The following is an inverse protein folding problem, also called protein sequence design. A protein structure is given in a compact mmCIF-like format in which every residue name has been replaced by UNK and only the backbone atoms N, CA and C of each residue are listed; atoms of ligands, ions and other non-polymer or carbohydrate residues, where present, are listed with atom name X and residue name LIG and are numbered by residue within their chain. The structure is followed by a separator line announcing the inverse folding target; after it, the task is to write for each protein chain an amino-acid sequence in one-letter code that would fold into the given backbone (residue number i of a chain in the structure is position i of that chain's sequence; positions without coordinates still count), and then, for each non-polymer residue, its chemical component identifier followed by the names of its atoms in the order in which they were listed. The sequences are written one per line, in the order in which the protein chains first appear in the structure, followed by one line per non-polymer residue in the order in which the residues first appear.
data_IF_034071181840
#
_entry.id   IF_034071181840
#
_cell.length_a   1.000
_cell.length_b   1.000
_cell.length_c   1.000
_cell.angle_alpha   90.00
_cell.angle_beta   90.00
_cell.angle_gamma   90.00
#
_symmetry.space_group_name_H-M   'P 1'
#
loop_
_entity.id
_entity.type
_entity.pdbx_description
1 polymer ?
#
# COMPACT_ATOMS: atom_id res chain seq x y z
N UNK A 1 -12.01 -21.13 3.19
CA UNK A 1 -11.65 -20.40 2.35
C UNK A 1 -10.78 -21.18 0.87
N UNK A 2 -11.41 -20.79 -0.30
CA UNK A 2 -10.90 -21.35 -1.15
C UNK A 2 -9.23 -21.40 -1.25
N UNK A 3 -8.41 -21.84 -2.13
CA UNK A 3 -7.11 -21.92 -2.25
C UNK A 3 -7.06 -20.59 -3.05
N UNK A 4 -5.77 -20.00 -2.71
CA UNK A 4 -5.76 -18.70 -3.50
C UNK A 4 -4.85 -19.13 -4.57
N UNK A 5 -5.40 -19.01 -5.99
CA UNK A 5 -4.64 -19.06 -6.99
C UNK A 5 -3.62 -18.05 -7.15
N UNK A 6 -2.47 -18.38 -6.12
CA UNK A 6 -1.54 -17.39 -6.79
C UNK A 6 -0.99 -16.77 -8.33
N UNK A 7 -1.07 -18.02 -9.14
CA UNK A 7 -0.73 -17.31 -10.28
C UNK A 7 -1.68 -16.45 -11.23
N UNK A 8 -2.83 -17.08 -11.14
CA UNK A 8 -3.82 -15.91 -11.46
C UNK A 8 -3.55 -14.29 -11.29
N UNK A 9 -3.27 -14.27 -9.35
CA UNK A 9 -2.99 -13.19 -9.05
C UNK A 9 -1.45 -12.10 -9.88
N UNK A 10 -0.39 -13.56 -9.54
CA UNK A 10 0.44 -12.96 -10.44
C UNK A 10 0.09 -11.83 -11.65
N UNK A 11 -0.56 -12.89 -12.23
CA UNK A 11 -1.08 -12.50 -13.98
C UNK A 11 -1.84 -11.49 -13.76
N UNK A 12 -2.67 -11.26 -13.20
CA UNK A 12 -3.27 -9.64 -12.45
C UNK A 12 -2.78 -8.89 -11.90
N UNK A 13 -1.34 -8.93 -11.31
CA UNK A 13 -0.76 -7.63 -11.22
C UNK A 13 0.40 -7.43 -12.44
N UNK A 14 0.65 -8.18 -12.92
CA UNK A 14 1.47 -8.08 -14.32
C UNK A 14 0.75 -7.27 -15.49
N UNK A 15 -0.37 -7.80 -15.56
CA UNK A 15 -1.29 -7.59 -16.77
C UNK A 15 -2.64 -5.63 -16.22
N UNK A 16 -2.83 -5.91 -15.07
CA UNK A 16 -4.01 -4.82 -14.76
C UNK A 16 -3.27 -3.73 -14.22
N UNK A 17 -2.58 -4.10 -13.09
CA UNK A 17 -2.06 -3.39 -12.05
C UNK A 17 -2.01 -4.07 -10.71
N UNK A 18 -3.03 -4.53 -10.81
CA UNK A 18 -3.42 -4.93 -8.98
C UNK A 18 -3.80 -6.56 -9.00
N UNK A 19 -3.75 -7.22 -8.11
CA UNK A 19 -4.68 -8.24 -7.59
C UNK A 19 -5.61 -8.03 -6.43
N UNK A 20 -6.73 -8.85 -5.87
CA UNK A 20 -7.77 -8.41 -4.58
C UNK A 20 -7.75 -9.97 -4.37
N UNK A 21 -7.11 -10.54 -3.07
CA UNK A 21 -7.39 -11.15 -2.25
C UNK A 21 -8.38 -10.93 -0.96
N UNK A 22 -9.93 -11.52 -1.62
CA UNK A 22 -10.89 -11.71 -0.76
C UNK A 22 -11.06 -12.06 0.64
N UNK A 23 -11.55 -11.78 1.64
CA UNK A 23 -11.70 -12.41 2.98
C UNK A 23 -10.73 -13.04 3.31
N UNK A 24 -9.28 -12.20 3.45
CA UNK A 24 -7.76 -12.94 2.99
C UNK A 24 -7.37 -12.69 4.83
N UNK A 25 -7.43 -11.75 5.01
CA UNK A 25 -6.71 -10.82 6.59
C UNK A 25 -7.68 -11.10 7.54
N UNK A 26 -7.61 -12.06 8.69
CA UNK A 26 -7.91 -12.03 10.18
C UNK A 26 -8.79 -10.91 10.20
N UNK A 27 -9.97 -10.72 10.25
CA UNK A 27 -10.74 -9.29 11.13
C UNK A 27 -10.83 -9.24 12.21
N UNK A 28 -10.26 -9.54 12.90
CA UNK A 28 -10.24 -9.36 14.37
C UNK A 28 -9.33 -8.97 14.92
N UNK A 29 -7.84 -9.33 14.23
CA UNK A 29 -6.49 -8.40 14.01
C UNK A 29 -6.73 -7.23 13.50
N UNK A 30 -7.65 -6.57 12.27
CA UNK A 30 -8.00 -5.60 11.36
C UNK A 30 -8.48 -4.51 12.44
N UNK A 31 -9.20 -5.51 13.19
CA UNK A 31 -9.93 -4.27 14.63
C UNK A 31 -9.04 -3.79 15.47
N UNK A 32 -8.46 -4.76 15.77
CA UNK A 32 -7.48 -4.66 16.73
C UNK A 32 -6.11 -2.98 16.69
N UNK A 33 -6.10 -3.64 14.96
CA UNK A 33 -5.09 -2.20 14.74
C UNK A 33 -5.79 -1.41 14.20
N UNK A 34 -7.01 -1.02 14.01
CA UNK A 34 -7.75 0.04 13.68
C UNK A 34 -8.02 0.92 15.16
N UNK A 35 -7.73 0.03 16.60
CA UNK A 35 -8.25 0.62 17.53
C UNK A 35 -6.55 1.06 18.08
N UNK A 36 -5.91 0.36 18.06
CA UNK A 36 -4.24 0.84 17.85
C UNK A 36 -3.88 2.04 16.96
N UNK A 37 -4.31 2.10 15.82
CA UNK A 37 -4.15 3.32 14.99
C UNK A 37 -5.25 4.79 15.84
N UNK A 38 -6.32 4.77 16.18
CA UNK A 38 -6.74 5.66 16.54
C UNK A 38 -5.86 6.90 17.14
N UNK A 39 -5.48 6.75 18.42
CA UNK A 39 -4.62 7.48 19.12
C UNK A 39 -3.43 7.93 18.18
N UNK A 40 -2.62 7.74 17.48
CA UNK A 40 -1.83 7.65 16.33
C UNK A 40 -2.11 8.09 15.41
N UNK A 41 -3.79 8.87 15.15
CA UNK A 41 -3.96 9.45 13.84
C UNK A 41 -4.55 10.66 14.92
N UNK A 42 -5.06 10.67 16.25
CA UNK A 42 -5.12 11.95 17.02
C UNK A 42 -4.19 12.84 17.06
N UNK A 43 -2.93 12.23 17.32
CA UNK A 43 -1.67 13.05 17.37
C UNK A 43 -1.30 13.77 16.44
N UNK A 44 -1.13 12.69 15.13
CA UNK A 44 -0.88 13.15 13.78
C UNK A 44 -1.41 14.21 13.04
N UNK A 45 -3.34 14.21 13.77
CA UNK A 45 -3.95 15.37 12.94
C UNK A 45 -3.47 16.94 14.14
N UNK A 46 -3.68 16.51 15.29
CA UNK A 46 -3.08 17.68 15.98
C UNK A 46 -1.77 17.75 15.95
N UNK A 47 -1.01 17.89 15.42
CA UNK A 47 0.27 17.94 14.91
C UNK A 47 0.43 18.65 13.43
N UNK A 48 -0.22 18.12 12.26
CA UNK A 48 -0.89 18.51 11.44
C UNK A 48 -1.79 19.30 10.58
N UNK A 49 -2.27 19.75 11.90
CA UNK A 49 -3.97 20.35 11.30
C UNK A 49 -4.00 21.30 10.23
N UNK A 50 -2.78 22.32 9.68
CA UNK A 50 -3.05 23.08 9.05
C UNK A 50 -1.88 22.47 7.64
N UNK A 51 -1.69 21.36 7.58
CA UNK A 51 -0.44 21.20 6.52
C UNK A 51 -1.08 19.29 5.93
N UNK A 52 -2.31 18.76 5.52
CA UNK A 52 -2.24 17.89 5.29
C UNK A 52 -1.49 16.99 4.14
N UNK A 53 -0.23 16.34 4.48
CA UNK A 53 0.61 15.88 3.72
C UNK A 53 0.28 14.77 2.31
N UNK A 54 -1.14 14.96 2.38
CA UNK A 54 -1.57 14.28 0.52
C UNK A 54 -3.10 15.00 0.37
N UNK A 55 -3.05 16.32 0.68
CA UNK A 55 -3.73 17.02 -0.26
C UNK A 55 -5.02 17.43 1.14
N UNK A 56 -6.22 17.88 0.88
CA UNK A 56 -6.61 18.73 1.79
C UNK A 56 -7.68 17.69 2.68
N UNK A 57 -8.06 17.37 3.57
CA UNK A 57 -7.92 16.11 4.87
C UNK A 57 -7.90 14.88 4.48
N UNK A 58 -6.69 14.36 3.84
CA UNK A 58 -6.22 12.91 3.42
C UNK A 58 -4.43 13.29 4.46
N UNK A 59 -4.69 12.42 4.68
CA UNK A 59 -3.11 12.30 5.40
C UNK A 59 -2.33 10.84 5.40
N UNK A 60 -1.49 10.70 4.91
CA UNK A 60 -0.68 9.39 5.31
C UNK A 60 0.23 9.29 6.05
N UNK A 61 -0.06 8.80 7.26
CA UNK A 61 0.42 8.32 8.58
C UNK A 61 1.42 7.15 8.85
N UNK A 62 2.98 7.27 9.22
CA UNK A 62 3.44 6.14 8.96
C UNK A 62 3.01 5.46 10.14
N UNK A 63 3.31 4.08 10.53
CA UNK A 63 3.01 3.08 11.17
C UNK A 63 4.04 2.35 11.77
N UNK A 64 4.12 2.45 13.18
CA UNK A 64 5.48 1.92 14.13
C UNK A 64 5.38 0.23 13.25
N UNK A 65 6.15 -0.61 13.43
CA UNK A 65 6.45 -1.89 13.49
C UNK A 65 6.13 -2.26 15.26
N UNK A 66 5.37 -2.36 15.40
CA UNK A 66 4.85 -3.35 16.75
C UNK A 66 3.60 -3.13 16.85
N UNK A 67 3.13 -4.80 17.48
CA UNK A 67 2.00 -4.96 17.84
C UNK A 67 0.83 -4.13 18.47
N UNK A 68 -0.21 -4.28 18.38
CA UNK A 68 -0.91 -4.61 17.21
C UNK A 68 -0.75 -4.42 15.59
N UNK A 69 -0.29 -3.31 15.10
CA UNK A 69 -0.06 -2.97 13.76
C UNK A 69 0.96 -3.54 13.26
N UNK A 70 1.77 -3.56 13.29
CA UNK A 70 2.80 -5.50 12.78
C UNK A 70 1.86 -6.10 13.66
N UNK A 71 1.42 -7.15 12.29
CA UNK A 71 1.23 -8.48 12.76
C UNK A 71 1.64 -9.67 12.21
N UNK A 72 1.93 -10.35 12.21
CA UNK A 72 2.88 -11.35 11.08
C UNK A 72 2.09 -11.96 10.08
N UNK A 73 0.75 -12.22 10.62
CA UNK A 73 -0.70 -12.65 9.56
C UNK A 73 -0.76 -12.14 8.26
N UNK A 74 -0.14 -10.04 8.83
CA UNK A 74 0.05 -9.49 7.20
C UNK A 74 1.36 -9.72 7.14
N UNK A 75 2.08 -9.42 7.36
CA UNK A 75 3.88 -9.51 7.21
C UNK A 75 4.33 -10.79 6.56
N UNK A 76 3.97 -12.10 7.09
CA UNK A 76 4.54 -13.06 6.70
C UNK A 76 3.24 -13.95 6.17
N UNK A 77 2.43 -13.62 5.69
CA UNK A 77 1.77 -14.22 4.59
C UNK A 77 2.58 -15.49 3.58
N UNK A 78 1.57 -16.54 3.54
CA UNK A 78 2.40 -17.28 2.39
C UNK A 78 2.21 -16.70 1.06
N UNK A 79 0.64 -16.43 1.00
CA UNK A 79 -0.30 -16.05 -0.06
C UNK A 79 0.98 -14.85 -0.71
N UNK A 80 0.42 -13.55 -0.47
CA UNK A 80 1.61 -12.47 -0.84
C UNK A 80 2.42 -12.20 -1.01
N UNK A 81 3.06 -13.42 -0.10
CA UNK A 81 4.75 -13.38 -0.24
C UNK A 81 5.20 -14.73 -1.93
N UNK A 82 4.19 -15.71 -1.79
CA UNK A 82 4.31 -16.43 -3.07
C UNK A 82 3.94 -15.28 -4.15
N UNK A 83 2.97 -14.56 -4.22
CA UNK A 83 2.40 -13.33 -4.96
C UNK A 83 3.88 -12.23 -5.56
N UNK A 84 4.71 -11.95 -4.36
CA UNK A 84 5.95 -10.97 -4.40
C UNK A 84 6.81 -11.73 -5.17
N UNK A 85 7.60 -13.01 -4.39
CA UNK A 85 8.18 -13.81 -5.12
C UNK A 85 8.23 -13.99 -6.53
N UNK A 86 7.14 -14.17 -7.01
CA UNK A 86 6.71 -14.63 -8.56
C UNK A 86 7.13 -13.57 -9.29
N UNK A 87 7.23 -11.85 -8.68
CA UNK A 87 7.42 -10.54 -9.26
C UNK A 87 8.25 -9.98 -9.13
N UNK A 88 8.72 -10.00 -7.58
CA UNK A 88 9.84 -9.22 -7.59
C UNK A 88 10.80 -10.14 -7.41
N UNK A 89 11.08 -11.54 -7.59
CA UNK A 89 12.06 -12.44 -7.05
C UNK A 89 12.10 -13.15 -5.97
N UNK A 90 12.59 -14.05 -5.81
CA UNK A 90 13.06 -14.76 -4.33
C UNK A 90 13.42 -13.65 -3.02
N UNK A 91 13.60 -13.43 -3.12
CA UNK A 91 13.93 -12.33 -2.66
C UNK A 91 13.43 -10.95 -2.04
N UNK A 92 12.69 -10.67 -1.40
CA UNK A 92 11.93 -9.87 -0.75
C UNK A 92 11.88 -8.86 0.07
N UNK A 93 12.12 -7.82 0.40
CA UNK A 93 12.05 -7.25 1.58
C UNK A 93 11.19 -5.99 1.77
N UNK A 94 10.53 -5.47 3.40
CA UNK A 94 9.84 -4.34 3.34
C UNK A 94 10.42 -3.22 3.45
N UNK A 95 9.91 -2.23 3.28
CA UNK A 95 10.46 -0.95 3.34
C UNK A 95 9.90 0.27 3.38
N UNK A 96 8.36 0.41 3.96
CA UNK A 96 7.42 0.73 4.28
C UNK A 96 6.69 0.42 5.23
N UNK A 97 6.04 0.90 6.23
CA UNK A 97 4.29 0.82 6.65
C UNK A 97 3.92 2.25 7.06
N UNK A 98 2.71 2.62 6.46
CA UNK A 98 1.30 3.79 6.53
C UNK A 98 0.21 2.93 6.79
N UNK A 99 -0.77 4.43 7.06
CA UNK A 99 -1.94 4.17 6.72
C UNK A 99 -2.25 5.82 5.84
N UNK A 100 -2.51 5.11 4.92
CA UNK A 100 -3.23 6.10 3.78
C UNK A 100 -5.03 6.32 4.09
N UNK A 101 -5.31 7.57 4.63
CA UNK A 101 -6.73 7.88 5.25
C UNK A 101 -7.12 9.62 5.13
N UNK A 102 -8.05 9.41 3.94
CA UNK A 102 -9.36 10.48 3.53
C UNK A 102 -9.93 9.89 4.78
N UNK A 103 -10.24 11.42 5.46
CA UNK A 103 -11.12 12.10 6.07
C UNK A 103 -12.60 12.90 5.47
N UNK A 104 -13.77 13.25 5.86
CA UNK A 104 -14.39 14.31 5.51
C UNK A 104 -13.83 15.36 4.77
N UNK A 105 -14.47 15.58 3.41
CA UNK A 105 -14.11 16.92 3.13
C UNK A 105 -12.49 16.84 2.03
N UNK A 106 -12.32 15.02 2.29
CA UNK A 106 -11.28 15.26 0.80
C UNK A 106 -11.19 15.71 0.05
N UNK A 107 -10.62 15.40 -1.14
CA UNK A 107 -10.86 16.01 -2.56
C UNK A 107 -10.19 14.74 -3.49
N UNK A 108 -10.74 14.96 -4.64
CA UNK A 108 -9.77 14.03 -5.62
C UNK A 108 -8.66 14.88 -5.81
N UNK A 109 -7.21 13.25 -5.75
CA UNK A 109 -6.08 13.80 -6.09
C UNK A 109 -6.18 14.03 -7.53
N UNK A 110 -4.68 14.33 -7.51
CA UNK A 110 -4.84 13.79 -9.43
C UNK A 110 -4.44 12.85 -9.81
N UNK A 111 -4.26 11.99 -11.21
CA UNK A 111 -4.22 10.95 -11.36
C UNK A 111 -2.41 11.10 -11.45
N UNK A 112 -1.93 10.20 -10.25
CA UNK A 112 -0.38 9.88 -10.39
C UNK A 112 -0.16 8.54 -10.42
N UNK A 113 0.93 7.98 -10.41
CA UNK A 113 2.17 6.95 -10.07
C UNK A 113 2.93 7.12 -8.97
N UNK A 114 2.73 6.16 -7.45
CA UNK A 114 3.51 6.37 -6.66
C UNK A 114 4.83 7.41 -6.60
N UNK A 115 5.63 6.12 -7.48
CA UNK A 115 6.97 6.52 -7.89
C UNK A 115 7.28 7.42 -9.17
N UNK A 116 8.46 8.12 -9.36
CA UNK A 116 9.36 8.64 -10.51
C UNK A 116 9.45 7.16 -11.41
N UNK A 117 9.68 7.86 -12.62
CA UNK A 117 10.05 6.73 -13.41
C UNK A 117 11.58 6.52 -13.12
N UNK A 118 12.52 5.12 -13.10
CA UNK A 118 13.81 4.85 -12.94
C UNK A 118 14.51 5.75 -14.01
N UNK A 119 14.04 5.92 -15.17
CA UNK A 119 14.77 5.89 -16.42
C UNK A 119 14.31 7.18 -17.24
N UNK A 120 13.96 8.34 -16.68
CA UNK A 120 12.97 9.47 -17.36
C UNK A 120 13.75 10.23 -18.38
N UNK A 121 15.10 9.47 -18.74
CA UNK A 121 15.56 10.04 -19.93
C UNK A 121 15.43 8.46 -21.13
N UNK A 122 14.40 7.87 -20.74
CA UNK A 122 14.21 6.59 -21.88
C UNK A 122 12.52 6.43 -21.56
N UNK A 123 11.76 7.11 -21.60
CA UNK A 123 10.45 6.99 -21.08
C UNK A 123 9.85 5.70 -21.67
N UNK A 124 10.09 5.53 -23.04
CA UNK A 124 9.83 4.49 -23.78
C UNK A 124 10.40 3.23 -23.26
N UNK A 125 11.36 2.93 -22.35
CA UNK A 125 11.49 1.81 -21.69
C UNK A 125 10.50 1.47 -20.50
N UNK A 126 9.71 0.67 -20.51
CA UNK A 126 9.06 0.13 -19.78
C UNK A 126 9.53 -1.34 -18.82
N UNK A 127 9.51 -0.84 -17.76
CA UNK A 127 10.90 -2.17 -16.76
C UNK A 127 9.43 -3.14 -16.55
N UNK A 128 10.22 -4.23 -16.16
CA UNK A 128 9.38 -5.15 -15.03
C UNK A 128 9.16 -4.56 -13.50
N UNK A 129 8.10 -4.76 -12.60
CA UNK A 129 7.93 -4.03 -11.63
C UNK A 129 9.46 -4.32 -10.32
N UNK A 130 9.61 -3.06 -9.98
CA UNK A 130 10.32 -3.56 -8.88
C UNK A 130 10.39 -3.17 -7.45
N UNK A 131 9.06 -3.22 -7.17
CA UNK A 131 8.44 -2.80 -6.00
C UNK A 131 6.60 -3.08 -6.38
N UNK A 132 6.42 -3.56 -5.08
CA UNK A 132 4.91 -3.86 -4.74
C UNK A 132 3.85 -3.20 -3.39
N UNK A 133 3.08 -2.66 -3.51
CA UNK A 133 2.39 -2.04 -2.12
C UNK A 133 1.10 -3.28 -1.87
N UNK A 134 1.42 -3.58 -0.83
CA UNK A 134 0.08 -4.69 -0.05
C UNK A 134 -0.60 -4.07 0.80
N UNK A 135 -1.89 -3.53 0.33
CA UNK A 135 -2.78 -2.46 1.08
C UNK A 135 -4.30 -3.49 1.53
N UNK A 136 -4.77 -2.92 2.83
CA UNK A 136 -5.77 -3.58 3.24
C UNK A 136 -6.59 -2.58 4.41
N UNK A 137 -7.94 -2.31 3.74
CA UNK A 137 -8.65 -1.49 4.87
C UNK A 137 -9.11 -1.70 5.96
N UNK A 138 -9.17 -0.61 6.88
CA UNK A 138 -9.67 -0.91 8.62
C UNK A 138 -11.43 -0.77 8.53
N UNK A 139 -11.59 -0.53 7.24
CA UNK A 139 -13.47 -0.24 8.15
C UNK A 139 -13.57 -1.07 6.41
N UNK A 140 -14.81 -0.70 5.74
CA UNK A 140 -15.38 -1.39 4.76
C UNK A 140 -15.22 -0.40 3.61
N UNK A 141 -14.63 -0.31 2.57
CA UNK A 141 -14.62 0.60 1.46
C UNK A 141 -15.58 1.26 0.57
N UNK A 142 -16.70 2.09 0.65
CA UNK A 142 -17.87 2.10 -0.26
C UNK A 142 -17.62 2.90 -1.17
N UNK A 143 -18.55 3.22 -2.29
CA UNK A 143 -18.34 4.20 -2.98
C UNK A 143 -18.43 5.92 -2.47
N UNK A 144 -19.41 6.20 -1.42
CA UNK A 144 -19.49 7.09 -0.67
C UNK A 144 -17.94 7.89 0.25
N UNK A 145 -17.09 6.54 0.42
CA UNK A 145 -16.12 7.05 1.75
C UNK A 145 -14.64 7.14 1.40
N UNK A 146 -14.98 7.21 -0.64
CA UNK A 146 -13.56 7.59 -0.80
C UNK A 146 -12.73 6.36 -1.42
N UNK A 147 -12.66 5.60 -2.32
CA UNK A 147 -12.37 4.38 -2.71
C UNK A 147 -10.86 4.80 -3.53
N UNK A 148 -10.29 3.88 -3.51
CA UNK A 148 -9.10 4.00 -4.27
C UNK A 148 -9.73 3.51 -5.92
N UNK A 149 -8.94 4.62 -6.61
CA UNK A 149 -9.36 5.18 -8.60
C UNK A 149 -7.92 4.34 -8.72
N UNK A 150 -8.14 3.11 -9.67
CA UNK A 150 -6.90 2.61 -10.71
C UNK A 150 -7.60 2.78 -12.28
N UNK A 151 -6.33 2.95 -12.96
CA UNK A 151 -6.11 2.69 -14.73
C UNK A 151 -5.66 1.70 -14.56
N UNK A 152 -6.56 0.77 -14.70
CA UNK A 152 -5.37 -0.70 -14.57
C UNK A 152 -4.70 -0.42 -16.30
N UNK A 153 -3.78 -1.42 -16.09
CA UNK A 153 -2.90 -1.58 -17.15
C UNK A 153 -2.06 -0.85 -17.42
N UNK A 154 -2.41 0.63 -17.09
CA UNK A 154 -1.53 2.09 -17.28
C UNK A 154 -0.03 2.08 -17.10
N UNK A 155 0.57 0.98 -16.29
CA UNK A 155 2.03 0.43 -15.87
C UNK A 155 2.93 0.10 -17.20
N UNK A 156 2.05 -0.64 -18.35
CA UNK A 156 2.74 -0.79 -19.15
C UNK A 156 2.72 0.02 -20.27
N UNK A 157 2.31 1.37 -20.05
CA UNK A 157 2.75 2.42 -20.91
C UNK A 157 3.75 3.45 -20.69
N UNK A 158 4.01 4.40 -21.47
CA UNK A 158 5.38 5.25 -21.28
C UNK A 158 4.21 6.54 -20.58
N UNK A 159 4.62 6.78 -19.17
CA UNK A 159 3.50 7.69 -18.46
C UNK A 159 2.95 8.70 -19.16
N UNK A 160 3.60 9.31 -20.04
CA UNK A 160 3.02 10.72 -20.28
C UNK A 160 1.48 10.06 -21.42
N UNK A 161 1.68 8.98 -22.04
CA UNK A 161 0.98 8.18 -22.55
C UNK A 161 0.00 7.77 -22.19
N UNK A 162 -0.07 7.15 -21.08
CA UNK A 162 -0.87 6.83 -20.16
C UNK A 162 -1.71 7.89 -19.18
N UNK A 163 -0.87 8.72 -18.95
CA UNK A 163 -1.95 10.19 -18.63
C UNK A 163 -3.02 10.38 -19.72
N UNK A 164 -2.50 10.62 -21.04
CA UNK A 164 -3.34 11.34 -21.90
C UNK A 164 -4.54 10.48 -22.04
N UNK A 165 -4.50 9.03 -21.73
CA UNK A 165 -5.28 7.95 -22.60
C UNK A 165 -5.90 7.56 -21.46
N UNK A 166 -6.02 8.09 -20.12
CA UNK A 166 -6.20 8.29 -19.07
C UNK A 166 -7.35 9.85 -19.42
N UNK A 167 -7.13 10.63 -19.68
CA UNK A 167 -7.32 12.11 -20.12
C UNK A 167 -8.86 11.98 -20.73
N UNK A 168 -8.49 11.20 -22.03
CA UNK A 168 -9.58 10.76 -23.21
C UNK A 168 -10.82 9.76 -22.47
N UNK A 169 -10.74 8.97 -21.91
CA UNK A 169 -11.26 7.72 -21.00
C UNK A 169 -11.41 6.86 -21.85
N UNK A 170 -10.09 5.94 -22.59
CA UNK A 170 -9.54 5.14 -22.87
C UNK A 170 -9.13 4.02 -21.82
N UNK A 171 -8.73 4.89 -20.98
CA UNK A 171 -7.73 3.84 -19.74
C UNK A 171 -9.22 4.42 -18.85
N UNK A 172 -10.21 3.75 -18.25
CA UNK A 172 -11.15 4.20 -16.76
C UNK A 172 -10.42 4.05 -15.86
N UNK A 173 -10.90 4.84 -14.82
CA UNK A 173 -10.30 4.88 -13.73
C UNK A 173 -11.79 4.52 -12.85
N UNK A 174 -11.12 3.16 -12.26
CA UNK A 174 -12.53 2.16 -11.79
C UNK A 174 -11.59 2.34 -10.12
N UNK A 175 -12.92 2.69 -9.56
CA UNK A 175 -13.33 2.53 -7.83
C UNK A 175 -12.72 1.32 -7.76
N UNK A 176 -12.01 0.62 -6.89
CA UNK A 176 -11.85 -0.60 -6.12
C UNK A 176 -12.35 -0.76 -4.25
N UNK A 177 -13.30 -0.90 -4.40
CA UNK A 177 -14.36 -1.68 -3.14
C UNK A 177 -13.83 -2.27 -2.84
N UNK A 178 -13.72 -2.65 -1.55
CA UNK A 178 -13.34 -3.97 -0.50
C UNK A 178 -13.79 -3.67 0.96
N UNK A 179 -13.93 -5.00 1.36
CA UNK A 179 -14.60 -5.06 2.67
C UNK A 179 -13.53 -5.38 3.56
N UNK A 180 -13.46 -5.00 5.24
CA UNK A 180 -12.15 -5.54 6.22
C UNK A 180 -12.49 -7.02 5.58
N UNK A 181 -11.06 -7.15 5.53
CA UNK A 181 -10.57 -8.65 5.51
C UNK A 181 -10.15 -9.17 3.94
N UNK A 182 -10.23 -7.87 3.18
CA UNK A 182 -9.80 -7.70 1.42
C UNK A 182 -8.38 -7.28 1.85
N UNK A 183 -7.29 -7.74 0.66
CA UNK A 183 -6.01 -7.35 0.37
C UNK A 183 -5.99 -6.91 -0.71
N UNK A 184 -5.68 -6.14 -1.59
CA UNK A 184 -5.09 -5.87 -2.17
C UNK A 184 -3.47 -5.48 -2.72
N UNK A 185 -2.90 -6.48 -3.39
CA UNK A 185 -1.37 -6.27 -4.17
C UNK A 185 -1.33 -5.72 -5.37
N UNK A 186 -0.84 -4.52 -5.05
CA UNK A 186 -0.96 -3.70 -6.33
C UNK A 186 0.67 -3.16 -6.78
N UNK A 187 1.13 -3.38 -8.00
CA UNK A 187 2.41 -2.19 -8.84
C UNK A 187 1.83 -0.68 -8.53
N UNK A 188 2.83 0.46 -7.62
CA UNK A 188 2.00 1.73 -7.95
C UNK A 188 2.84 2.25 -8.84
N UNK A 189 3.16 1.82 -9.59
CA UNK A 189 3.44 2.54 -11.04
C UNK A 189 2.13 2.97 -11.89
N UNK A 190 0.98 2.02 -11.79
CA UNK A 190 -0.04 2.13 -12.08
C UNK A 190 -1.28 3.41 -11.89
N UNK A 191 -1.24 3.99 -13.35
CA UNK A 191 -2.33 5.41 -13.08
C UNK A 191 -3.02 5.30 -11.62
N UNK A 192 -3.44 6.08 -10.30
CA UNK A 192 -4.26 6.32 -9.48
C UNK A 192 -4.99 7.47 -8.96
N UNK A 193 -5.68 7.23 -8.19
CA UNK A 193 -5.96 8.83 -7.25
C UNK A 193 -6.47 8.02 -6.28
N UNK A 194 -6.61 8.89 -5.26
CA UNK A 194 -7.89 8.99 -3.86
C UNK A 194 -8.63 9.56 -4.41
N UNK A 195 -10.17 9.57 -4.19
CA UNK A 195 -11.35 9.81 -4.28
C UNK A 195 -11.55 10.08 -2.79
N UNK A 196 -12.43 11.53 -2.64
CA UNK A 196 -13.35 12.23 -1.59
C UNK A 196 -14.27 11.10 -0.57
N UNK A 197 -13.65 11.57 0.56
CA UNK A 197 -14.72 10.75 1.49
C UNK A 197 -15.29 11.66 1.78
N UNK A 198 -17.18 11.14 1.43
CA UNK A 198 -18.27 12.01 2.02
C UNK A 198 -19.02 11.66 2.80
N UNK A 199 -18.32 10.82 3.85
CA UNK A 199 -18.75 10.13 5.34
C UNK A 199 -18.39 10.75 6.83
N UNK A 200 -18.56 10.57 7.24
CA UNK A 200 -18.08 10.97 8.99
C UNK A 200 -17.09 10.17 9.59
N UNK A 201 -16.87 9.11 9.06
CA UNK A 201 -16.29 8.01 9.16
C UNK A 201 -14.45 7.79 8.40
N UNK A 202 -13.52 8.12 8.88
CA UNK A 202 -12.18 8.35 8.25
C UNK A 202 -12.23 7.03 7.32
N UNK A 203 -12.01 7.07 6.26
CA UNK A 203 -11.39 5.82 5.37
C UNK A 203 -10.12 5.35 5.51
N UNK A 204 -10.05 4.08 6.98
CA UNK A 204 -8.29 4.20 7.01
C UNK A 204 -7.94 3.19 6.20
N UNK A 205 -6.82 2.98 5.68
CA UNK A 205 -6.46 1.99 4.94
C UNK A 205 -4.93 1.51 5.32
N UNK A 206 -4.10 0.39 5.64
CA UNK A 206 -2.77 0.43 6.11
C UNK A 206 -2.37 0.05 5.14
N UNK A 207 -1.50 -0.03 4.20
CA UNK A 207 -0.47 -0.59 3.81
C UNK A 207 1.47 -0.25 3.94
N UNK A 208 2.16 -1.82 3.64
CA UNK A 208 3.17 -2.05 3.44
C UNK A 208 3.84 -2.16 1.81
N UNK A 209 5.41 -1.94 1.97
CA UNK A 209 6.04 -1.77 0.72
C UNK A 209 6.58 -2.96 0.52
N UNK A 210 6.64 -4.00 -0.40
CA UNK A 210 7.35 -5.09 -0.65
C UNK A 210 8.20 -4.71 -1.83
N UNK A 211 10.27 -4.80 -1.88
CA UNK A 211 10.97 -4.16 -2.78
C UNK A 211 11.96 -5.28 -3.11
N UNK A 212 12.67 -5.30 -4.37
CA UNK A 212 14.19 -6.38 -4.79
C UNK A 212 14.34 -5.80 -3.71
N UNK A 213 15.87 -6.20 -3.79
CA UNK A 213 16.74 -6.21 -2.45
C UNK A 213 17.75 -5.11 -2.82
N UNK A 214 17.67 -4.70 -3.94
CA UNK A 214 18.76 -4.48 -4.69
C UNK A 214 18.63 -2.49 -4.73
N UNK A 215 17.17 -2.48 -4.97
CA UNK A 215 16.54 -1.27 -5.06
C UNK A 215 16.34 -0.61 -4.20
N UNK A 216 16.41 1.04 -3.92
CA UNK A 216 16.81 1.75 -2.72
C UNK A 216 16.00 3.21 -2.99
N UNK A 217 14.95 3.86 -2.70
CA UNK A 217 14.24 4.76 -2.60
C UNK A 217 14.59 5.61 -1.85
N UNK A 218 13.84 7.13 -1.82
CA UNK A 218 13.73 8.03 -0.93
C UNK A 218 12.55 7.49 -0.29
N UNK A 219 12.38 7.39 0.98
CA UNK A 219 11.90 7.25 1.92
C UNK A 219 11.47 8.71 2.53
N UNK A 220 9.96 9.21 2.86
CA UNK A 220 9.74 10.22 3.55
C UNK A 220 10.14 9.92 5.55
N UNK A 221 9.82 8.97 5.39
CA UNK A 221 10.26 8.70 7.14
C UNK A 221 10.92 7.41 6.97
N UNK A 222 12.09 6.65 7.81
CA UNK A 222 12.90 5.79 7.77
C UNK A 222 11.79 4.89 9.14
N UNK A 223 11.61 4.17 8.44
CA UNK A 223 10.90 2.88 8.99
C UNK A 223 11.68 2.35 10.29
N UNK A 224 11.53 2.17 11.57
CA UNK A 224 12.22 1.82 12.99
C UNK A 224 11.71 0.85 13.84
N UNK A 225 12.52 -0.36 13.90
CA UNK A 225 11.88 -1.60 14.63
C UNK A 225 12.65 -1.72 15.78
N UNK A 226 12.04 -1.45 17.23
CA UNK A 226 12.88 -2.04 18.53
C UNK A 226 13.81 -3.17 18.03
N UNK A 227 14.74 -3.49 19.05
CA UNK A 227 15.72 -4.47 18.60
C UNK A 227 15.27 -5.88 19.66
N UNK A 228 14.71 -5.74 20.64
CA UNK A 228 13.65 -6.69 21.10
C UNK A 228 12.79 -7.45 20.71
N UNK A 229 11.92 -6.54 19.63
CA UNK A 229 10.50 -6.99 19.03
C UNK A 229 11.27 -7.54 17.87
N UNK A 230 12.40 -7.50 17.50
CA UNK A 230 12.81 -7.84 15.91
C UNK A 230 13.29 -9.34 16.33
N UNK A 231 14.44 -9.33 17.43
CA UNK A 231 14.87 -10.36 17.84
C UNK A 231 13.87 -11.67 18.27
N UNK A 232 12.66 -10.83 18.85
CA UNK A 232 11.27 -12.26 19.30
C UNK A 232 10.53 -12.83 17.77
N UNK A 233 10.79 -12.16 16.68
CA UNK A 233 10.54 -12.37 15.27
C UNK A 233 10.70 -13.74 14.71
N UNK A 234 10.32 -14.21 13.57
CA UNK A 234 10.93 -15.63 12.79
C UNK A 234 12.03 -15.09 11.96
N UNK A 235 12.67 -16.22 11.88
CA UNK A 235 14.34 -15.76 11.10
C UNK A 235 12.96 -15.28 9.49
N UNK A 236 12.47 -15.90 8.48
CA UNK A 236 11.68 -15.05 7.64
C UNK A 236 11.35 -13.50 7.95
N UNK A 237 10.55 -13.31 9.28
CA UNK A 237 10.59 -11.70 9.12
C UNK A 237 11.39 -11.11 9.56
N UNK A 238 12.43 -11.49 9.98
CA UNK A 238 13.65 -10.37 9.76
C UNK A 238 14.63 -10.30 8.77
N UNK A 239 14.32 -12.04 7.71
CA UNK A 239 15.07 -11.49 6.15
C UNK A 239 14.05 -9.97 6.03
N UNK A 240 12.35 -10.29 5.99
CA UNK A 240 11.76 -9.39 5.83
C UNK A 240 12.02 -7.60 5.79
N UNK A 241 12.75 -7.94 7.23
CA UNK A 241 13.11 -6.76 7.96
C UNK A 241 13.99 -6.15 8.11
N UNK A 242 14.90 -6.98 7.64
CA UNK A 242 16.06 -6.43 7.50
C UNK A 242 16.89 -5.31 6.63
N UNK A 243 15.93 -4.41 6.45
CA UNK A 243 16.45 -2.90 5.84
C UNK A 243 15.80 -1.92 6.94
N UNK A 244 15.23 -1.96 7.80
CA UNK A 244 14.05 -1.20 8.91
C UNK A 244 15.49 -0.61 9.78
N UNK A 245 15.00 0.39 10.20
CA UNK A 245 16.37 1.18 11.42
C UNK A 245 16.13 0.12 12.36
N UNK A 246 17.81 -0.23 13.11
CA UNK A 246 17.40 -0.80 14.26
C UNK A 246 17.39 0.09 15.59
N UNK A 247 16.43 0.29 16.52
CA UNK A 247 16.17 0.62 17.22
C UNK A 247 16.90 0.01 18.75
N UNK A 248 18.14 0.68 19.04
CA UNK A 248 18.73 0.17 20.02
C UNK A 248 18.51 0.32 22.06
N UNK A 249 17.62 1.43 21.79
CA UNK A 249 17.02 1.57 23.23
C UNK A 249 15.75 1.24 23.15
N UNK A 250 15.85 0.30 24.38
CA UNK A 250 14.42 -0.44 24.73
C UNK A 250 14.48 0.60 26.15
#
# INVERSE_FOLDING_TARGET
MPAIDTQECIDQVLQDGYCILRDHFPTEAIKACRAAWRPIAEVHLAEHADNPNRGPNRHYIPLPFRPPLYNPAFFNDDAILAIAAGILGEQVIVDGFASDTPFKGSVHQEVHADLPELFPERPDLILPPHILVVNWPFVDVTPENGPFQIAAGTHLLPKAEALSRVGTGEFPLVSLLMNVGDVMVRDPRCLHRGSPNLTDTPRVQAGFTLLRPWYLRRRHVNPVIARSFLESLSEREKQLLRRLTVDETN
#
